data_IF_866859343362
#
_entry.id   IF_866859343362
#
_cell.length_a   1.000
_cell.length_b   1.000
_cell.length_c   1.000
_cell.angle_alpha   90.00
_cell.angle_beta   90.00
_cell.angle_gamma   90.00
#
_symmetry.space_group_name_H-M   'P 1'
#
loop_
_entity.id
_entity.type
_entity.pdbx_description
1 polymer ?
#
# COMPACT_ATOMS: atom_id res chain seq x y z
N UNK A 1 -69.51 -31.61 -2.76
CA UNK A 1 -68.42 -31.10 -1.89
C UNK A 1 -67.81 -29.34 -2.79
N UNK A 2 -68.22 -28.94 -1.94
CA UNK A 2 -67.71 -26.98 -2.18
C UNK A 2 -66.66 -26.92 -1.56
N UNK A 3 -65.47 -26.67 -1.57
CA UNK A 3 -64.20 -25.69 -1.81
C UNK A 3 -64.43 -24.15 -1.69
N UNK A 4 -63.85 -23.80 -0.30
CA UNK A 4 -64.49 -22.51 -0.55
C UNK A 4 -62.82 -21.81 -1.14
N UNK A 5 -63.10 -20.27 -1.69
CA UNK A 5 -62.16 -19.49 -2.10
C UNK A 5 -62.26 -18.65 -1.18
N UNK A 6 -60.46 -18.98 -0.76
CA UNK A 6 -60.37 -18.01 -0.15
C UNK A 6 -59.46 -16.70 -1.00
N UNK A 7 -60.45 -15.57 -1.09
CA UNK A 7 -59.99 -14.27 -1.04
C UNK A 7 -58.85 -13.85 -0.73
N UNK A 8 -57.74 -13.31 -1.07
CA UNK A 8 -56.45 -13.05 -0.78
C UNK A 8 -56.72 -11.40 -0.70
N UNK A 9 -56.92 -10.84 0.31
CA UNK A 9 -57.16 -9.11 0.02
C UNK A 9 -55.55 -8.21 -0.42
N UNK A 10 -56.42 -7.58 -1.49
CA UNK A 10 -55.58 -7.20 -2.33
C UNK A 10 -55.37 -5.86 -1.37
N UNK A 11 -54.23 -5.87 -1.19
CA UNK A 11 -53.64 -4.56 -0.05
C UNK A 11 -53.86 -3.23 -1.18
N UNK A 12 -54.55 -2.56 -0.67
CA UNK A 12 -55.05 -1.36 -1.08
C UNK A 12 -53.99 -0.16 -0.64
N UNK A 13 -52.68 -0.13 -1.50
CA UNK A 13 -51.90 0.94 -1.51
C UNK A 13 -52.32 2.28 -1.56
N UNK A 14 -52.52 2.93 -0.07
CA UNK A 14 -52.88 4.09 -0.90
C UNK A 14 -51.88 5.22 -1.37
N UNK A 15 -51.92 5.94 -1.91
CA UNK A 15 -50.91 6.67 -2.64
C UNK A 15 -49.92 7.26 -2.14
N UNK A 16 -50.50 7.51 -1.07
CA UNK A 16 -49.12 8.67 -0.14
C UNK A 16 -48.08 7.37 0.24
N UNK A 17 -48.04 6.51 0.26
CA UNK A 17 -47.82 5.42 0.98
C UNK A 17 -46.42 4.98 -0.52
N UNK A 18 -47.12 4.81 -1.67
CA UNK A 18 -46.10 4.53 -2.87
C UNK A 18 -45.31 5.36 -3.30
N UNK A 19 -45.75 6.67 -2.80
CA UNK A 19 -44.54 7.81 -3.17
C UNK A 19 -43.26 7.71 -2.28
N UNK A 20 -44.02 7.65 -0.92
CA UNK A 20 -43.15 7.39 0.06
C UNK A 20 -41.90 5.93 -0.04
N UNK A 21 -42.54 4.95 -0.88
CA UNK A 21 -41.86 4.10 -1.23
C UNK A 21 -40.57 4.01 -2.15
N UNK A 22 -41.10 4.85 -3.50
CA UNK A 22 -40.20 5.49 -4.55
C UNK A 22 -39.19 6.41 -3.91
N UNK A 23 -39.35 7.31 -2.71
CA UNK A 23 -38.78 8.24 -2.60
C UNK A 23 -37.63 7.47 -1.44
N UNK A 24 -37.66 6.33 -0.61
CA UNK A 24 -36.74 5.50 -0.11
C UNK A 24 -36.29 4.93 -0.64
N UNK A 25 -36.68 4.43 -1.74
CA UNK A 25 -35.46 3.69 -3.10
C UNK A 25 -34.27 4.12 -3.28
N UNK A 26 -34.78 5.62 -4.09
CA UNK A 26 -34.13 6.71 -4.27
C UNK A 26 -33.36 6.73 -3.30
N UNK A 27 -33.44 7.37 -2.22
CA UNK A 27 -31.95 7.45 -1.16
C UNK A 27 -31.10 6.58 -1.12
N UNK A 28 -31.87 4.89 -1.05
CA UNK A 28 -31.08 3.91 -0.94
C UNK A 28 -30.33 4.04 -2.29
N UNK A 29 -30.54 3.98 -2.81
CA UNK A 29 -29.79 3.94 -4.48
C UNK A 29 -28.62 5.00 -4.05
N UNK A 30 -29.00 6.39 -3.92
CA UNK A 30 -28.03 7.41 -3.51
C UNK A 30 -26.77 7.08 -2.60
N UNK A 31 -27.05 5.80 -1.51
CA UNK A 31 -26.59 5.95 -0.25
C UNK A 31 -25.36 4.82 -0.98
N UNK A 32 -25.90 3.36 -1.97
CA UNK A 32 -25.13 2.73 -2.33
C UNK A 32 -23.94 3.18 -3.42
N UNK A 33 -24.69 3.67 -4.28
CA UNK A 33 -23.87 4.60 -4.92
C UNK A 33 -22.26 5.76 -4.45
N UNK A 34 -22.82 5.97 -3.32
CA UNK A 34 -21.72 6.76 -2.77
C UNK A 34 -20.99 6.09 -1.93
N UNK A 35 -21.46 4.89 -1.48
CA UNK A 35 -20.27 3.83 -0.54
C UNK A 35 -19.58 3.07 -1.61
N UNK A 36 -19.96 2.73 -3.00
CA UNK A 36 -19.23 1.75 -3.92
C UNK A 36 -18.11 3.39 -4.30
N UNK A 37 -18.64 4.60 -4.36
CA UNK A 37 -17.49 5.55 -5.19
C UNK A 37 -16.37 6.01 -4.12
N UNK A 38 -16.98 5.85 -2.77
CA UNK A 38 -15.74 5.93 -1.65
C UNK A 38 -14.79 4.96 -1.59
N UNK A 39 -15.70 3.24 -1.18
CA UNK A 39 -14.70 2.15 -1.64
C UNK A 39 -13.37 1.79 -2.71
N UNK A 40 -13.97 2.43 -3.73
CA UNK A 40 -13.29 2.58 -4.70
C UNK A 40 -11.55 3.46 -4.75
N UNK A 41 -12.57 4.61 -4.28
CA UNK A 41 -11.49 6.19 -3.63
C UNK A 41 -10.19 5.36 -2.93
N UNK A 42 -10.95 4.58 -2.01
CA UNK A 42 -10.03 3.84 -0.54
C UNK A 42 -8.80 3.02 -1.63
N UNK A 43 -9.92 1.83 -2.02
CA UNK A 43 -9.00 1.05 -2.72
C UNK A 43 -7.58 1.48 -3.60
N UNK A 44 -7.81 2.42 -4.66
CA UNK A 44 -6.99 3.13 -5.65
C UNK A 44 -6.42 4.20 -4.54
N UNK A 45 -6.44 4.76 -3.77
CA UNK A 45 -5.48 5.48 -2.52
C UNK A 45 -4.91 4.63 -1.79
N UNK A 46 -4.79 3.97 -1.36
CA UNK A 46 -4.30 2.20 -0.81
C UNK A 46 -3.43 2.02 -1.72
N UNK A 47 -3.40 1.61 -3.12
CA UNK A 47 -2.41 1.12 -4.20
C UNK A 47 -1.77 2.29 -4.53
N UNK A 48 -1.87 3.42 -5.16
CA UNK A 48 -0.80 4.21 -4.92
C UNK A 48 0.04 4.68 -3.65
N UNK A 49 -0.39 4.88 -2.27
CA UNK A 49 0.67 4.66 -1.42
C UNK A 49 1.56 3.62 -1.50
N UNK A 50 0.82 2.60 -1.41
CA UNK A 50 1.94 1.18 -1.39
C UNK A 50 3.13 1.41 -2.73
N UNK A 51 2.18 1.39 -4.00
CA UNK A 51 3.31 1.84 -4.73
C UNK A 51 4.55 2.46 -5.00
N UNK A 52 4.34 3.94 -4.21
CA UNK A 52 5.33 4.80 -3.98
C UNK A 52 5.83 4.35 -3.18
N UNK A 53 5.69 3.58 -2.07
CA UNK A 53 6.52 3.33 -0.59
C UNK A 53 7.29 2.24 -1.57
N UNK A 54 6.57 1.21 -1.97
CA UNK A 54 7.78 -0.11 -3.03
C UNK A 54 8.62 0.39 -3.79
N UNK A 55 8.47 1.73 -4.47
CA UNK A 55 8.82 2.37 -5.37
C UNK A 55 10.42 3.03 -4.77
N UNK A 56 10.29 3.64 -3.67
CA UNK A 56 11.10 4.38 -2.87
C UNK A 56 12.08 3.06 -2.29
N UNK A 57 11.23 2.13 -1.55
CA UNK A 57 11.93 0.87 -0.89
C UNK A 57 13.16 0.33 -2.16
N UNK A 58 12.68 -0.14 -3.32
CA UNK A 58 12.94 -1.09 -4.54
C UNK A 58 14.36 -0.32 -4.91
N UNK A 59 14.21 1.17 -4.92
CA UNK A 59 15.49 1.94 -5.36
C UNK A 59 16.71 1.91 -4.11
N UNK A 60 16.03 2.01 -3.23
CA UNK A 60 17.07 2.06 -1.66
C UNK A 60 17.35 0.52 -1.60
N UNK A 61 17.14 -0.47 -2.14
CA UNK A 61 17.51 -1.98 -1.93
C UNK A 61 18.70 -2.12 -3.28
N UNK A 62 18.12 -1.81 -4.29
CA UNK A 62 18.72 -1.86 -5.66
C UNK A 62 20.03 -1.03 -5.44
N UNK A 63 20.03 0.22 -4.51
CA UNK A 63 21.49 1.08 -4.20
C UNK A 63 22.35 0.22 -3.33
N UNK A 64 21.65 -0.17 -2.41
CA UNK A 64 22.32 -0.78 -1.36
C UNK A 64 23.22 -2.40 -1.85
N UNK A 65 22.21 -2.66 -2.47
CA UNK A 65 22.46 -4.20 -3.52
C UNK A 65 24.08 -3.48 -4.29
N UNK A 66 23.78 -2.54 -5.31
CA UNK A 66 24.91 -2.30 -6.01
C UNK A 66 26.01 -1.65 -4.90
N UNK A 67 25.72 -0.75 -4.03
CA UNK A 67 26.67 -0.57 -3.07
C UNK A 67 27.43 -1.85 -2.55
N UNK A 68 26.80 -2.71 -1.95
CA UNK A 68 27.58 -4.26 -1.72
C UNK A 68 28.32 -4.67 -2.57
N UNK A 69 27.66 -4.53 -3.66
CA UNK A 69 28.99 -5.29 -4.78
C UNK A 69 29.78 -4.58 -5.21
N UNK A 70 29.83 -3.38 -5.25
CA UNK A 70 31.44 -2.33 -5.36
C UNK A 70 32.30 -2.29 -3.91
N UNK A 71 31.62 -2.70 -2.64
CA UNK A 71 32.50 -3.18 -1.69
C UNK A 71 33.00 -4.06 -1.63
N UNK A 72 32.71 -5.19 -1.86
CA UNK A 72 32.87 -6.29 -1.89
C UNK A 72 33.69 -6.46 -3.24
N UNK A 73 33.91 -5.70 -4.55
CA UNK A 73 34.88 -5.70 -5.15
C UNK A 73 35.84 -5.07 -4.89
N UNK A 74 36.01 -4.15 -4.06
CA UNK A 74 36.78 -3.22 -3.99
C UNK A 74 37.50 -3.80 -2.61
N UNK A 75 37.26 -4.93 -1.99
CA UNK A 75 37.82 -6.06 -1.22
C UNK A 75 37.82 -5.66 0.43
N UNK A 76 36.24 -5.04 0.45
CA UNK A 76 35.59 -5.04 1.78
C UNK A 76 34.69 -5.97 2.58
N UNK A 77 35.12 -6.40 3.67
CA UNK A 77 35.73 -5.66 4.65
C UNK A 77 37.40 -6.30 4.28
N UNK A 78 38.32 -5.49 4.97
CA UNK A 78 39.56 -5.95 4.73
C UNK A 78 40.00 -5.59 6.20
N UNK A 79 41.25 -5.48 6.83
CA UNK A 79 41.63 -5.27 7.82
C UNK A 79 40.84 -4.43 9.10
N UNK A 80 39.98 -3.51 8.92
CA UNK A 80 39.25 -3.27 9.69
C UNK A 80 37.68 -2.74 9.06
N UNK A 81 36.82 -2.82 9.60
CA UNK A 81 35.44 -2.26 9.14
C UNK A 81 34.97 -1.05 8.52
N UNK A 82 35.97 0.02 8.80
CA UNK A 82 36.10 1.32 8.24
C UNK A 82 36.32 0.69 6.62
N UNK A 83 35.74 1.75 5.90
CA UNK A 83 36.30 1.73 4.23
C UNK A 83 37.30 2.77 4.23
N UNK A 84 37.80 2.30 3.77
CA UNK A 84 39.15 3.24 2.78
C UNK A 84 38.32 4.00 1.70
N UNK A 85 39.32 5.20 1.53
CA UNK A 85 39.13 6.01 0.11
C UNK A 85 38.01 5.76 -1.20
N UNK A 86 38.61 4.54 -1.22
CA UNK A 86 38.64 3.47 -2.78
C UNK A 86 37.12 2.97 -2.35
N UNK A 87 36.96 2.31 -1.50
CA UNK A 87 35.50 1.77 -1.04
C UNK A 87 34.65 2.85 -0.55
N UNK A 88 34.85 4.13 -0.25
CA UNK A 88 33.65 5.14 0.54
C UNK A 88 33.37 5.69 -0.95
N UNK A 89 33.87 5.95 -2.31
CA UNK A 89 33.69 6.13 -3.73
C UNK A 89 32.78 5.03 -4.02
N UNK A 90 32.08 3.80 -3.50
CA UNK A 90 30.78 2.74 -4.00
C UNK A 90 29.84 3.62 -2.94
N UNK A 91 29.93 4.37 -2.00
CA UNK A 91 28.57 4.78 -1.36
C UNK A 91 27.80 5.83 -2.26
N UNK A 92 26.48 5.11 -3.06
CA UNK A 92 26.30 6.61 -3.84
C UNK A 92 25.39 7.72 -2.84
N UNK A 93 25.43 8.78 -4.03
CA UNK A 93 24.87 9.79 -3.18
C UNK A 93 23.32 9.39 -3.03
N UNK A 94 22.61 9.52 -1.68
CA UNK A 94 21.50 9.26 -1.48
C UNK A 94 21.16 8.50 -0.50
N UNK A 95 22.43 7.58 -0.38
CA UNK A 95 22.66 7.01 0.61
C UNK A 95 23.53 6.80 1.71
N UNK A 96 23.61 7.06 2.98
CA UNK A 96 24.08 7.13 4.15
C UNK A 96 24.46 5.49 5.19
N UNK A 97 25.79 5.42 5.33
CA UNK A 97 25.92 3.95 6.01
C UNK A 97 26.99 4.13 6.77
N UNK A 98 26.39 3.24 8.14
CA UNK A 98 26.94 3.30 9.06
C UNK A 98 27.52 1.84 9.14
N UNK A 99 28.96 2.41 9.67
CA UNK A 99 30.05 0.99 9.43
C UNK A 99 30.31 0.57 11.07
N UNK A 100 30.30 -0.84 11.21
CA UNK A 100 30.52 -1.15 12.88
C UNK A 100 30.84 -2.58 12.87
N UNK A 101 31.45 -3.08 14.03
CA UNK A 101 31.72 -4.20 14.30
C UNK A 101 33.03 -4.52 14.40
N UNK A 102 33.66 -5.19 14.05
CA UNK A 102 34.96 -5.83 13.99
C UNK A 102 34.82 -7.01 13.41
N UNK A 103 36.11 -6.98 12.09
CA UNK A 103 36.39 -8.26 11.38
C UNK A 103 36.33 -9.80 11.84
N UNK A 104 36.34 -10.87 11.18
CA UNK A 104 35.39 -10.47 10.07
C UNK A 104 34.16 -10.26 10.11
N UNK A 105 33.45 -9.79 11.01
CA UNK A 105 31.40 -9.65 11.16
C UNK A 105 31.11 -8.31 11.17
N UNK A 106 31.62 -7.44 10.01
CA UNK A 106 31.53 -6.30 9.65
C UNK A 106 30.03 -6.19 9.74
N UNK A 107 29.22 -4.97 10.21
CA UNK A 107 27.79 -4.37 10.36
C UNK A 107 28.05 -3.41 9.15
N UNK A 108 27.23 -3.32 8.48
CA UNK A 108 26.84 -2.23 7.50
C UNK A 108 25.20 -2.01 7.43
N UNK A 109 24.68 -0.63 7.83
CA UNK A 109 23.77 -0.25 8.15
C UNK A 109 23.11 0.52 7.21
N UNK A 110 22.10 0.99 6.39
CA UNK A 110 22.52 1.52 5.26
C UNK A 110 20.96 2.79 5.91
N UNK A 111 20.80 3.55 5.30
CA UNK A 111 19.64 4.87 5.94
C UNK A 111 19.65 5.71 4.36
N UNK A 112 18.18 6.00 4.28
CA UNK A 112 18.41 6.91 3.11
C UNK A 112 18.72 8.62 3.85
N UNK A 113 19.03 9.32 2.88
CA UNK A 113 19.61 10.39 3.17
C UNK A 113 18.44 11.71 2.74
N UNK A 114 18.21 12.53 3.31
CA UNK A 114 17.11 13.09 2.58
C UNK A 114 17.74 14.25 1.78
#
# INVERSE_FOLDING_TARGET
MRTPITRTPLRQQHPGLVLLQVLVIALLLIIATTAILRWQLNRYQAVSKQENQSRLEGKIAGLAAYMRQCLATAGYPSASCTPNAAQAACIPSGLSVAFSGTPPACELKTTATD
#
